data_IF_260250119636
#
_entry.id   IF_260250119636
#
_cell.length_a   1.000
_cell.length_b   1.000
_cell.length_c   1.000
_cell.angle_alpha   90.00
_cell.angle_beta   90.00
_cell.angle_gamma   90.00
#
_symmetry.space_group_name_H-M   'P 1'
#
loop_
_entity.id
_entity.type
_entity.pdbx_description
1 polymer ?
#
# COMPACT_ATOMS: atom_id res chain seq x y z
N UNK A 1 -5.78 -44.23 7.62
CA UNK A 1 -6.98 -43.35 7.48
C UNK A 1 -6.28 -42.43 8.45
N UNK A 2 -5.77 -41.56 8.13
CA UNK A 2 -5.75 -40.57 9.38
C UNK A 2 -6.77 -39.53 9.97
N UNK A 3 -7.30 -39.57 11.43
CA UNK A 3 -8.49 -39.45 11.86
C UNK A 3 -8.25 -37.74 11.12
N UNK A 4 -9.46 -36.87 10.62
CA UNK A 4 -9.07 -35.75 10.63
C UNK A 4 -9.86 -35.00 11.78
N UNK A 5 -9.05 -33.71 12.07
CA UNK A 5 -8.70 -33.25 13.07
C UNK A 5 -10.34 -32.44 13.39
N UNK A 6 -10.67 -31.98 12.72
CA UNK A 6 -12.15 -31.30 12.76
C UNK A 6 -12.99 -32.36 11.75
N UNK A 7 -13.84 -33.14 12.64
CA UNK A 7 -14.81 -33.92 11.76
C UNK A 7 -15.90 -32.56 10.91
N UNK A 8 -15.73 -31.34 10.94
CA UNK A 8 -16.89 -30.31 10.18
C UNK A 8 -16.06 -30.11 9.39
N UNK A 9 -14.74 -29.88 9.03
CA UNK A 9 -13.80 -29.89 8.44
C UNK A 9 -12.62 -30.77 7.74
N UNK A 10 -13.36 -31.89 7.16
CA UNK A 10 -12.52 -32.85 7.30
C UNK A 10 -10.78 -32.70 5.57
N UNK A 11 -11.19 -31.75 5.11
CA UNK A 11 -10.09 -30.97 4.49
C UNK A 11 -9.15 -30.75 5.27
N UNK A 12 -8.91 -30.14 6.72
CA UNK A 12 -7.91 -29.74 7.97
C UNK A 12 -7.25 -30.99 8.20
N UNK A 13 -6.24 -31.68 7.63
CA UNK A 13 -5.51 -32.85 8.18
C UNK A 13 -4.31 -32.56 8.86
N UNK A 14 -3.21 -31.38 9.01
CA UNK A 14 -2.29 -31.03 9.71
C UNK A 14 -2.82 -30.22 10.60
N UNK A 15 -2.18 -30.59 11.94
CA UNK A 15 -2.36 -29.85 13.06
C UNK A 15 -2.00 -28.21 13.11
N UNK A 16 -1.34 -27.93 12.84
CA UNK A 16 -0.47 -26.63 12.64
C UNK A 16 -1.72 -25.88 11.64
N UNK A 17 -2.33 -25.98 10.84
CA UNK A 17 -3.66 -25.70 10.12
C UNK A 17 -5.06 -25.40 11.14
N UNK A 18 -5.03 -25.74 11.92
CA UNK A 18 -6.49 -26.06 12.94
C UNK A 18 -6.58 -24.39 13.41
N UNK A 19 -7.57 -24.15 13.14
CA UNK A 19 -8.28 -23.05 13.47
C UNK A 19 -8.28 -22.56 14.82
N UNK A 20 -8.48 -23.45 15.81
CA UNK A 20 -8.21 -23.45 17.04
C UNK A 20 -6.93 -22.86 17.89
N UNK A 21 -5.48 -23.54 17.31
CA UNK A 21 -4.28 -23.40 17.59
C UNK A 21 -3.95 -21.74 16.64
N UNK A 22 -4.62 -21.22 16.20
CA UNK A 22 -3.83 -19.90 16.06
C UNK A 22 -3.87 -18.90 16.42
N UNK A 23 -2.63 -18.64 16.95
CA UNK A 23 -2.14 -17.67 17.78
C UNK A 23 -1.80 -16.09 17.06
N UNK A 24 -2.41 -15.22 16.46
CA UNK A 24 -2.85 -13.99 16.40
C UNK A 24 -1.50 -12.87 16.02
N UNK A 25 -1.26 -13.07 17.76
CA UNK A 25 -0.17 -12.23 17.93
C UNK A 25 1.00 -12.86 17.47
N UNK A 26 1.30 -14.29 17.91
CA UNK A 26 2.73 -14.77 17.08
C UNK A 26 2.56 -14.60 15.62
N UNK A 27 1.39 -15.05 15.29
CA UNK A 27 1.43 -14.76 13.79
C UNK A 27 2.16 -13.53 12.87
N UNK A 28 1.55 -12.48 13.40
CA UNK A 28 1.39 -11.10 13.19
C UNK A 28 3.01 -10.83 12.95
N UNK A 29 3.25 -10.72 14.75
CA UNK A 29 3.98 -9.83 14.91
C UNK A 29 5.50 -10.61 15.25
N UNK A 30 5.98 -12.17 15.67
CA UNK A 30 6.79 -12.41 15.85
C UNK A 30 7.24 -12.85 14.90
N UNK A 31 8.58 -12.70 13.88
CA UNK A 31 9.02 -13.32 12.81
C UNK A 31 9.49 -14.27 13.10
N UNK A 32 10.35 -14.97 14.51
CA UNK A 32 11.03 -16.47 14.72
C UNK A 32 9.15 -17.19 14.73
N UNK A 33 9.58 -18.73 13.95
CA UNK A 33 9.12 -19.73 14.26
C UNK A 33 8.43 -19.94 12.78
N UNK A 34 7.36 -20.80 12.63
CA UNK A 34 6.71 -21.98 11.49
C UNK A 34 5.79 -21.04 11.72
N UNK A 35 4.48 -20.98 10.34
CA UNK A 35 3.38 -20.46 10.06
C UNK A 35 2.56 -21.69 9.08
N UNK A 36 1.82 -22.96 9.43
CA UNK A 36 1.20 -23.43 8.52
C UNK A 36 0.31 -22.57 7.55
N UNK A 37 0.11 -23.39 6.09
CA UNK A 37 -0.38 -23.07 4.70
C UNK A 37 -1.97 -22.06 5.44
N UNK A 38 -2.81 -22.44 6.04
CA UNK A 38 -3.83 -21.95 6.23
C UNK A 38 -3.84 -20.96 7.73
N UNK A 39 -3.11 -21.03 8.34
CA UNK A 39 -2.78 -19.78 9.17
C UNK A 39 -2.18 -18.61 8.40
N UNK A 40 -1.30 -18.94 7.46
CA UNK A 40 -0.42 -17.95 6.73
C UNK A 40 -2.06 -17.25 5.84
N UNK A 41 -2.80 -17.96 5.11
CA UNK A 41 -3.86 -17.74 3.78
C UNK A 41 -5.21 -16.82 4.87
N UNK A 42 -4.87 -17.38 6.23
CA UNK A 42 -6.12 -16.38 6.82
C UNK A 42 -5.04 -15.23 7.07
N UNK A 43 -4.25 -14.93 8.16
CA UNK A 43 -3.86 -13.97 8.46
C UNK A 43 -3.19 -13.09 7.17
N UNK A 44 -2.69 -13.53 6.22
CA UNK A 44 -2.71 -12.54 5.00
C UNK A 44 -4.21 -12.06 4.25
N UNK A 45 -5.56 -12.88 4.35
CA UNK A 45 -6.80 -12.58 4.18
C UNK A 45 -6.98 -11.37 4.84
N UNK A 46 -7.03 -11.77 6.11
CA UNK A 46 -7.12 -10.30 7.07
C UNK A 46 -6.87 -9.35 6.87
N UNK A 47 -5.57 -9.32 6.79
CA UNK A 47 -4.74 -7.79 6.06
C UNK A 47 -4.65 -7.36 4.68
N UNK A 48 -5.28 -8.13 3.80
CA UNK A 48 -5.98 -7.82 2.58
C UNK A 48 -7.63 -7.56 2.72
N UNK A 49 -8.45 -7.88 3.59
CA UNK A 49 -9.38 -7.54 3.39
C UNK A 49 -10.12 -5.90 4.04
N UNK A 50 -8.77 -6.23 5.14
CA UNK A 50 -8.93 -4.82 6.37
C UNK A 50 -8.03 -3.64 5.45
N UNK A 51 -7.19 -3.99 4.53
CA UNK A 51 -6.85 -2.76 3.48
C UNK A 51 -7.98 -2.28 2.46
N UNK A 52 -8.90 -3.46 2.26
CA UNK A 52 -9.70 -2.84 0.56
C UNK A 52 -11.27 -2.50 1.86
N UNK A 53 -11.33 -2.86 2.71
CA UNK A 53 -12.29 -2.13 3.35
C UNK A 53 -12.21 -1.36 3.94
N UNK A 54 -10.94 -0.30 4.48
CA UNK A 54 -10.73 0.40 4.58
C UNK A 54 -10.22 1.96 4.05
N UNK A 55 -10.13 1.43 2.59
CA UNK A 55 -9.92 2.40 1.23
C UNK A 55 -11.17 2.21 1.01
N UNK A 56 -12.35 1.39 0.64
CA UNK A 56 -13.49 1.36 -0.67
C UNK A 56 -14.56 1.98 0.13
N UNK A 57 -15.06 1.20 1.86
CA UNK A 57 -15.95 1.85 2.81
C UNK A 57 -16.28 3.12 2.28
N UNK A 58 -15.14 3.92 3.12
CA UNK A 58 -15.42 5.42 3.28
C UNK A 58 -15.26 6.17 2.48
N UNK A 59 -14.63 5.83 1.27
CA UNK A 59 -14.72 6.61 -0.52
C UNK A 59 -16.02 6.25 -0.79
N UNK A 60 -16.76 5.40 -1.10
CA UNK A 60 -18.02 4.59 -1.47
C UNK A 60 -19.03 5.46 0.06
N UNK A 61 -19.07 5.50 0.73
CA UNK A 61 -20.09 6.14 1.57
C UNK A 61 -19.71 8.04 1.17
N UNK A 62 -18.60 8.17 1.21
CA UNK A 62 -18.49 10.10 1.32
C UNK A 62 -18.96 10.21 -0.15
N UNK A 63 -19.15 9.42 -1.75
CA UNK A 63 -19.29 9.72 -2.91
C UNK A 63 -20.82 9.13 -2.57
N UNK A 64 -21.41 8.28 -2.10
CA UNK A 64 -23.48 8.17 -1.85
C UNK A 64 -23.35 9.38 -0.64
N UNK A 65 -23.26 9.98 0.14
CA UNK A 65 -23.14 10.98 0.67
C UNK A 65 -23.04 12.40 0.33
N UNK A 66 -22.18 12.85 -0.78
CA UNK A 66 -22.05 13.52 -1.82
C UNK A 66 -22.99 13.76 -2.86
N UNK A 67 -23.48 12.95 -3.28
CA UNK A 67 -24.37 12.51 -4.49
C UNK A 67 -25.86 12.76 -3.47
N UNK A 68 -26.02 12.62 -1.96
CA UNK A 68 -27.84 13.17 -1.57
C UNK A 68 -27.45 14.56 -1.50
N UNK A 69 -26.68 15.09 -1.59
CA UNK A 69 -26.24 16.85 -1.13
C UNK A 69 -25.34 17.13 -0.21
N UNK A 70 -24.99 15.87 0.85
CA UNK A 70 -23.96 16.45 1.88
C UNK A 70 -22.22 17.06 1.51
N UNK A 71 -22.54 18.04 2.45
CA UNK A 71 -20.89 18.70 1.86
C UNK A 71 -19.57 17.93 2.21
N UNK A 72 -19.44 17.02 1.60
CA UNK A 72 -17.97 15.91 2.06
C UNK A 72 -16.44 16.73 1.98
N UNK A 73 -16.48 18.07 1.37
CA UNK A 73 -15.41 18.94 1.39
C UNK A 73 -14.55 18.71 2.74
N UNK A 74 -14.53 18.27 3.84
CA UNK A 74 -14.07 18.22 4.84
C UNK A 74 -13.68 17.05 4.81
N UNK A 75 -14.06 15.36 4.88
CA UNK A 75 -13.35 14.32 4.44
C UNK A 75 -12.13 14.18 3.77
N UNK A 76 -12.16 15.22 2.67
CA UNK A 76 -11.11 15.19 1.56
C UNK A 76 -9.90 16.32 2.27
N UNK A 77 -10.40 17.14 3.43
CA UNK A 77 -8.93 17.40 3.37
C UNK A 77 -8.08 17.05 4.32
N UNK A 78 -6.46 17.79 3.94
CA UNK A 78 -5.24 17.04 4.67
C UNK A 78 -6.26 17.14 6.20
N UNK A 79 -5.27 16.31 7.06
CA UNK A 79 -5.43 16.32 8.24
C UNK A 79 -3.73 17.54 8.49
N UNK A 80 -4.15 18.68 8.99
CA UNK A 80 -2.62 19.21 9.48
C UNK A 80 -2.12 18.72 10.69
N UNK A 81 -2.54 18.05 11.43
CA UNK A 81 -2.10 17.42 12.34
C UNK A 81 -1.03 16.56 12.10
N UNK A 82 -1.07 15.98 11.10
CA UNK A 82 -0.09 14.44 10.39
C UNK A 82 1.00 15.19 9.82
N UNK A 83 0.98 15.94 9.21
CA UNK A 83 2.05 17.14 8.53
C UNK A 83 2.04 16.80 6.82
N UNK A 84 1.00 15.69 6.80
CA UNK A 84 1.12 14.82 5.49
C UNK A 84 -0.27 15.35 4.48
N UNK A 85 0.02 15.54 3.39
CA UNK A 85 -1.40 15.99 2.78
C UNK A 85 -2.55 14.78 2.37
N UNK A 86 -2.30 13.78 3.42
CA UNK A 86 -3.44 12.73 3.41
C UNK A 86 -5.14 13.62 3.70
N UNK A 87 -6.26 12.88 2.78
CA UNK A 87 -7.23 13.57 3.07
C UNK A 87 -7.84 12.42 4.64
N UNK A 88 -8.76 13.51 5.33
CA UNK A 88 -9.05 12.92 6.63
C UNK A 88 -9.30 11.23 6.96
N UNK A 89 -10.23 10.85 5.74
CA UNK A 89 -11.31 9.63 5.26
C UNK A 89 -10.25 8.48 4.97
N UNK A 90 -9.12 8.81 4.49
CA UNK A 90 -7.85 7.73 4.17
C UNK A 90 -7.24 7.69 5.66
N UNK A 91 -6.99 8.68 6.54
CA UNK A 91 -6.15 8.16 7.58
C UNK A 91 -6.26 6.70 8.15
N UNK A 92 -7.35 6.19 8.26
CA UNK A 92 -7.30 4.79 9.01
C UNK A 92 -6.55 3.47 7.99
N UNK A 93 -6.94 4.07 7.24
CA UNK A 93 -6.10 3.19 5.96
C UNK A 93 -4.89 3.49 5.41
N UNK A 94 -4.18 4.70 5.45
CA UNK A 94 -2.75 4.60 5.62
C UNK A 94 -2.04 3.94 7.08
N UNK A 95 -2.72 4.24 7.88
CA UNK A 95 -1.98 3.83 9.45
C UNK A 95 -1.86 2.26 9.39
N UNK A 96 -2.99 1.66 8.90
CA UNK A 96 -3.36 -0.16 8.24
C UNK A 96 -2.47 -0.24 7.27
N UNK A 97 -2.34 -0.07 7.02
CA UNK A 97 -1.20 -0.19 5.48
C UNK A 97 0.23 -0.13 5.96
N UNK A 98 0.50 0.73 6.75
CA UNK A 98 1.71 0.63 7.33
C UNK A 98 1.99 -0.60 8.26
N UNK A 99 1.28 -0.75 9.26
CA UNK A 99 1.25 -1.65 9.97
C UNK A 99 1.21 -3.17 8.85
N UNK A 100 0.31 -3.17 8.63
CA UNK A 100 0.12 -4.21 7.38
C UNK A 100 0.87 -4.93 6.49
N UNK A 101 2.15 -4.06 6.42
CA UNK A 101 3.67 -3.96 5.30
C UNK A 101 4.36 -4.78 6.26
N UNK A 102 4.29 -4.87 7.67
CA UNK A 102 5.39 -5.02 8.52
C UNK A 102 4.21 -6.46 8.72
N UNK A 103 3.32 -6.65 9.09
CA UNK A 103 3.04 -7.74 9.83
C UNK A 103 3.02 -8.93 8.52
N UNK A 104 2.78 -8.51 7.13
CA UNK A 104 2.65 -9.14 5.88
C UNK A 104 4.22 -9.27 5.88
N UNK A 105 5.28 -9.10 6.03
CA UNK A 105 6.69 -9.35 6.04
C UNK A 105 7.27 -10.48 7.19
N UNK A 106 6.55 -10.26 8.51
CA UNK A 106 6.28 -11.61 9.64
C UNK A 106 6.02 -12.46 8.97
N UNK A 107 4.54 -12.41 8.56
CA UNK A 107 4.18 -13.85 8.54
C UNK A 107 4.57 -14.35 7.13
N UNK A 108 5.24 -13.95 6.35
CA UNK A 108 6.22 -14.34 5.15
C UNK A 108 7.36 -15.00 5.96
N UNK A 109 8.25 -14.42 5.89
CA UNK A 109 9.12 -14.72 7.03
C UNK A 109 8.68 -16.15 7.67
N UNK A 110 7.83 -16.13 8.19
CA UNK A 110 7.42 -17.56 9.17
C UNK A 110 6.52 -18.46 8.36
N UNK A 111 6.21 -18.45 7.38
CA UNK A 111 5.90 -19.26 5.88
C UNK A 111 7.01 -19.50 5.10
N UNK A 112 8.17 -18.48 4.81
CA UNK A 112 9.21 -19.31 3.85
C UNK A 112 10.07 -20.29 5.10
N UNK A 113 9.99 -19.34 6.52
CA UNK A 113 10.81 -20.57 7.65
C UNK A 113 9.92 -22.39 7.61
N UNK A 114 8.86 -22.12 7.56
CA UNK A 114 8.15 -23.44 7.55
C UNK A 114 7.92 -24.48 6.37
N UNK A 115 8.10 -23.80 4.90
CA UNK A 115 8.84 -25.40 4.01
C UNK A 115 9.72 -25.07 3.53
N UNK A 116 10.90 -25.00 4.74
CA UNK A 116 12.33 -24.58 4.91
C UNK A 116 13.05 -24.18 3.54
N UNK A 117 12.30 -22.85 3.00
CA UNK A 117 12.96 -21.93 2.29
C UNK A 117 13.96 -20.71 2.80
N UNK A 118 14.74 -19.70 2.23
CA UNK A 118 14.95 -18.81 2.98
C UNK A 118 14.15 -17.25 2.77
N UNK A 119 14.29 -17.11 4.47
CA UNK A 119 13.59 -16.15 4.37
C UNK A 119 13.93 -14.77 4.03
N UNK A 120 14.96 -14.90 3.45
CA UNK A 120 15.16 -13.25 2.82
C UNK A 120 14.49 -13.34 1.88
N UNK A 121 13.43 -13.99 0.51
CA UNK A 121 12.48 -13.67 0.02
C UNK A 121 11.27 -13.47 0.38
N UNK A 122 11.09 -12.94 1.96
CA UNK A 122 10.26 -12.20 2.72
C UNK A 122 10.02 -11.19 2.50
N UNK A 123 11.55 -10.35 2.09
CA UNK A 123 12.04 -9.16 1.90
C UNK A 123 11.81 -8.69 0.63
N UNK A 124 10.84 -9.32 -0.50
CA UNK A 124 9.83 -9.01 -1.12
C UNK A 124 8.43 -8.16 -1.03
N UNK A 125 8.02 -8.82 0.26
CA UNK A 125 7.05 -7.96 0.26
C UNK A 125 7.10 -6.38 0.83
N UNK A 126 8.27 -5.90 1.05
CA UNK A 126 8.48 -4.40 1.38
C UNK A 126 8.96 -3.76 0.02
N UNK A 127 9.20 -4.69 -0.96
CA UNK A 127 9.73 -3.35 -1.68
C UNK A 127 8.65 -2.59 -2.71
N UNK A 128 7.36 -2.72 -2.18
CA UNK A 128 6.13 -1.60 -2.50
C UNK A 128 6.40 -0.48 -1.75
N UNK A 129 6.78 -0.33 -0.32
CA UNK A 129 7.06 0.73 0.82
C UNK A 129 8.45 0.91 0.39
N UNK A 130 9.72 0.51 -0.36
CA UNK A 130 10.68 1.48 -0.83
C UNK A 130 10.37 1.74 -1.92
N UNK A 131 9.90 1.23 -2.97
CA UNK A 131 9.23 1.91 -4.22
C UNK A 131 8.27 3.13 -3.66
N UNK A 132 7.59 3.08 -2.79
CA UNK A 132 6.65 3.87 -2.32
C UNK A 132 7.30 5.53 -1.82
N UNK A 133 8.12 5.13 -0.87
CA UNK A 133 9.43 6.39 -0.33
C UNK A 133 10.23 6.51 -1.29
N UNK A 134 10.74 5.87 -1.89
CA UNK A 134 11.83 6.43 -3.49
C UNK A 134 11.21 7.45 -4.33
N UNK A 135 9.76 6.83 -5.05
CA UNK A 135 8.73 7.70 -4.95
C UNK A 135 8.47 8.84 -4.76
N UNK A 136 8.36 9.08 -2.89
CA UNK A 136 8.19 10.43 -2.33
C UNK A 136 9.33 11.15 -2.65
N UNK A 137 10.15 10.54 -2.10
CA UNK A 137 11.72 11.55 -1.89
C UNK A 137 11.94 11.98 -3.40
N UNK A 138 12.06 11.37 -4.67
CA UNK A 138 12.11 11.90 -6.20
C UNK A 138 10.96 12.97 -6.70
N UNK A 139 9.34 12.66 -5.88
CA UNK A 139 8.65 13.72 -6.32
C UNK A 139 8.92 14.85 -5.67
N UNK A 140 8.99 14.78 -4.21
CA UNK A 140 9.30 16.08 -3.53
C UNK A 140 10.51 16.82 -3.71
N UNK A 141 12.02 15.98 -4.57
CA UNK A 141 12.56 16.89 -5.36
C UNK A 141 12.19 17.44 -6.66
N UNK A 142 11.58 17.06 -7.23
CA UNK A 142 10.62 17.34 -8.41
C UNK A 142 9.77 18.34 -8.51
N UNK A 143 8.83 18.34 -7.18
CA UNK A 143 7.85 19.53 -6.72
C UNK A 143 8.53 20.73 -6.68
N UNK A 144 10.11 20.47 -5.79
CA UNK A 144 10.79 21.73 -5.35
C UNK A 144 11.32 22.21 -7.00
N UNK A 145 11.57 22.04 -7.26
CA UNK A 145 12.45 22.47 -8.49
C UNK A 145 11.36 22.91 -9.45
N UNK A 146 10.26 22.24 -9.59
CA UNK A 146 9.47 22.80 -10.35
C UNK A 146 9.06 24.52 -9.94
N UNK A 147 8.57 24.61 -8.32
CA UNK A 147 8.43 25.13 -7.47
C UNK A 147 9.25 26.74 -7.63
N UNK A 148 10.86 26.21 -7.69
CA UNK A 148 11.58 27.53 -8.01
C UNK A 148 11.96 28.18 -9.33
N UNK A 149 11.45 26.59 -10.63
CA UNK A 149 11.28 27.26 -11.74
C UNK A 149 10.06 28.16 -12.23
N UNK A 150 9.12 27.93 -11.21
CA UNK A 150 8.19 28.82 -11.59
C UNK A 150 8.34 30.65 -10.85
N UNK A 151 8.88 30.22 -9.77
CA UNK A 151 9.52 31.87 -9.07
C UNK A 151 10.48 32.48 -10.22
N UNK A 152 11.52 32.06 -10.18
CA UNK A 152 12.38 31.97 -11.38
C UNK A 152 11.24 33.04 -12.83
N UNK A 153 10.81 32.45 -13.26
CA UNK A 153 9.80 32.67 -14.58
C UNK A 153 8.62 34.16 -13.91
N UNK A 154 8.40 34.01 -12.43
CA UNK A 154 7.53 35.03 -11.87
C UNK A 154 8.44 36.33 -12.30
N UNK A 155 9.63 36.29 -11.06
CA UNK A 155 10.54 37.24 -11.34
C UNK A 155 11.08 38.18 -12.84
N UNK A 156 11.33 36.96 -13.67
CA UNK A 156 11.20 37.49 -15.00
C UNK A 156 10.80 38.37 -15.79
N UNK A 157 9.18 37.69 -15.54
CA UNK A 157 8.19 38.53 -16.00
C UNK A 157 8.15 39.91 -15.19
N UNK A 158 8.11 40.04 -14.24
CA UNK A 158 8.24 41.28 -12.84
C UNK A 158 9.35 42.15 -13.84
N UNK A 159 10.27 41.64 -13.95
CA UNK A 159 12.07 42.57 -14.46
C UNK A 159 11.18 42.80 -15.98
N UNK A 160 10.87 42.13 -17.15
CA UNK A 160 10.49 42.35 -17.77
C UNK A 160 9.51 43.43 -18.20
N UNK A 161 8.57 43.70 -16.92
CA UNK A 161 7.28 44.73 -17.40
C UNK A 161 8.39 46.39 -16.71
N UNK A 162 9.05 46.10 -15.80
CA UNK A 162 9.69 47.25 -15.57
C UNK A 162 10.59 47.96 -15.92
N UNK A 163 11.27 47.06 -17.25
CA UNK A 163 12.14 47.40 -18.12
C UNK A 163 11.11 48.29 -19.33
N UNK A 164 10.22 47.74 -20.07
CA UNK A 164 8.64 48.02 -20.93
C UNK A 164 8.42 49.31 -20.54
N UNK A 165 8.35 49.81 -19.22
CA UNK A 165 7.47 51.09 -18.64
C UNK A 165 7.37 52.18 -19.32
N UNK A 166 8.60 52.34 -19.97
CA UNK A 166 8.82 54.34 -20.42
C UNK A 166 8.85 54.63 -21.81
N UNK A 167 7.57 54.10 -22.85
CA UNK A 167 7.14 54.31 -23.82
C UNK A 167 6.11 53.89 -23.86
N UNK A 168 4.60 54.86 -23.97
CA UNK A 168 3.73 55.12 -24.88
C UNK A 168 2.62 54.56 -23.28
N UNK A 169 2.44 56.19 -23.47
CA UNK A 169 0.62 56.70 -22.77
C UNK A 169 -0.44 56.49 -23.47
N UNK A 170 -0.93 55.32 -23.90
CA UNK A 170 -2.51 55.19 -23.93
C UNK A 170 -2.82 54.19 -23.17
N UNK A 171 -4.29 54.25 -22.57
CA UNK A 171 -5.44 53.83 -21.67
C UNK A 171 -5.77 52.61 -22.60
N UNK A 172 -4.84 51.60 -22.82
CA UNK A 172 -5.35 50.17 -23.07
C UNK A 172 -6.04 49.63 -22.23
N UNK A 173 -7.19 48.81 -21.86
CA UNK A 173 -8.15 47.96 -21.47
C UNK A 173 -7.25 46.92 -20.19
N UNK A 174 -6.82 47.12 -19.38
CA UNK A 174 -6.08 45.92 -18.81
C UNK A 174 -6.97 44.55 -19.10
N UNK A 175 -5.76 43.74 -19.98
CA UNK A 175 -6.05 42.42 -19.75
C UNK A 175 -6.86 41.65 -18.97
N UNK A 176 -8.33 41.36 -19.01
CA UNK A 176 -8.90 40.85 -18.04
C UNK A 176 -8.28 39.13 -18.66
N UNK A 177 -7.26 39.14 -17.89
CA UNK A 177 -6.91 38.01 -16.84
C UNK A 177 -8.13 37.04 -17.56
N UNK A 178 -7.43 36.20 -18.74
CA UNK A 178 -8.50 34.52 -19.05
C UNK A 178 -8.52 33.62 -17.71
N UNK A 179 -9.65 34.02 -16.70
CA UNK A 179 -9.80 33.06 -15.88
C UNK A 179 -9.99 31.64 -16.44
N UNK A 180 -8.80 31.15 -16.53
CA UNK A 180 -8.48 29.67 -17.04
C UNK A 180 -9.49 28.59 -16.11
N UNK A 181 -10.56 27.79 -16.89
CA UNK A 181 -11.49 26.93 -16.24
C UNK A 181 -10.72 26.56 -14.97
N UNK A 182 -10.37 26.34 -13.37
CA UNK A 182 -9.88 25.69 -12.72
C UNK A 182 -9.28 25.99 -11.75
N UNK A 183 -8.78 27.50 -11.62
CA UNK A 183 -7.55 27.91 -10.33
C UNK A 183 -8.36 28.48 -9.50
N UNK A 184 -8.63 27.83 -8.30
CA UNK A 184 -9.42 27.69 -6.69
C UNK A 184 -8.75 29.35 -6.43
N UNK A 185 -9.68 30.47 -6.15
CA UNK A 185 -9.41 31.65 -5.14
C UNK A 185 -8.66 31.12 -3.64
N UNK A 186 -7.97 31.30 -4.11
CA UNK A 186 -6.80 30.56 -2.94
C UNK A 186 -5.04 31.03 -3.10
N UNK A 187 -4.66 31.41 -2.04
CA UNK A 187 -3.14 32.01 -2.03
C UNK A 187 -2.07 31.06 -2.53
N UNK A 188 -1.34 31.47 -3.19
CA UNK A 188 -0.48 31.19 -4.04
C UNK A 188 0.05 29.55 -3.42
N UNK A 189 0.26 28.12 -3.93
CA UNK A 189 1.08 27.09 -2.96
C UNK A 189 2.15 27.34 -2.55
N UNK A 190 2.60 26.98 -1.10
CA UNK A 190 3.62 26.96 -1.10
C UNK A 190 4.82 26.66 -1.80
N UNK A 191 6.38 26.48 -1.77
CA UNK A 191 6.87 25.04 -1.84
C UNK A 191 6.69 24.06 -1.28
N UNK A 192 6.59 24.15 0.19
CA UNK A 192 6.56 22.35 0.85
C UNK A 192 5.33 21.76 0.45
N UNK A 193 4.00 22.76 -0.28
CA UNK A 193 2.99 21.96 -0.77
C UNK A 193 2.92 21.65 -1.80
N UNK A 194 3.58 22.03 -2.94
CA UNK A 194 4.13 21.42 -4.13
C UNK A 194 4.74 20.60 -4.15
N UNK A 195 6.02 20.34 -3.27
CA UNK A 195 7.11 19.36 -2.71
C UNK A 195 6.45 17.77 -2.30
N UNK A 196 5.32 18.15 -1.67
CA UNK A 196 4.39 17.14 -0.94
C UNK A 196 3.64 16.38 -1.64
N UNK A 197 2.97 17.24 -2.14
CA UNK A 197 1.85 17.21 -3.22
C UNK A 197 2.15 16.37 -4.77
N UNK A 198 3.64 16.54 -5.27
CA UNK A 198 4.33 16.09 -6.35
C UNK A 198 5.28 14.77 -5.43
N UNK A 199 5.27 14.65 -4.35
CA UNK A 199 5.90 13.77 -3.05
C UNK A 199 5.11 12.57 -3.53
N UNK A 200 3.70 12.52 -2.87
CA UNK A 200 2.40 11.74 -3.09
C UNK A 200 1.80 11.69 -4.56
N UNK A 201 2.04 12.22 -5.44
CA UNK A 201 1.42 11.60 -6.55
C UNK A 201 2.32 11.15 -7.39
N UNK A 202 3.75 11.10 -6.90
CA UNK A 202 4.48 9.72 -7.38
C UNK A 202 4.50 8.32 -6.81
N UNK A 203 4.27 8.67 -4.93
CA UNK A 203 4.50 7.47 -4.56
C UNK A 203 3.75 6.52 -4.94
N UNK A 204 2.55 7.21 -4.24
CA UNK A 204 1.13 5.93 -4.59
C UNK A 204 1.01 5.38 -5.80
N UNK A 205 1.08 5.87 -7.06
CA UNK A 205 0.74 4.88 -8.14
C UNK A 205 2.00 3.78 -7.74
N UNK A 206 3.35 4.16 -7.55
CA UNK A 206 4.84 3.20 -7.73
C UNK A 206 4.05 2.04 -6.42
N UNK A 207 3.95 3.27 -5.24
CA UNK A 207 3.27 2.25 -4.18
C UNK A 207 2.21 0.94 -4.66
N UNK A 208 0.82 1.51 -4.84
CA UNK A 208 -0.06 0.50 -5.49
C UNK A 208 0.39 -0.13 -6.69
N UNK A 209 0.66 0.35 -7.47
CA UNK A 209 1.18 -1.04 -8.39
C UNK A 209 2.27 -1.99 -8.19
N UNK A 210 3.33 -1.72 -7.06
CA UNK A 210 4.19 -2.69 -7.00
C UNK A 210 3.16 -3.77 -5.95
N UNK A 211 2.50 -2.93 -5.08
CA UNK A 211 1.70 -4.00 -3.93
C UNK A 211 1.01 -4.82 -4.65
N UNK A 212 -0.01 -4.65 -5.71
CA UNK A 212 -0.65 -5.32 -6.97
C UNK A 212 0.21 -6.75 -7.16
N UNK A 213 1.35 -6.60 -7.47
CA UNK A 213 2.46 -7.29 -8.46
C UNK A 213 2.51 -8.14 -7.04
N UNK A 214 3.27 -7.85 -5.78
CA UNK A 214 3.41 -8.97 -4.94
C UNK A 214 2.14 -9.50 -3.99
N UNK A 215 0.86 -8.80 -4.39
CA UNK A 215 -0.13 -9.32 -4.18
C UNK A 215 -0.44 -10.50 -4.48
N UNK A 216 -0.49 -10.27 -5.31
CA UNK A 216 -0.12 -11.70 -7.00
C UNK A 216 0.70 -12.80 -6.67
N UNK A 217 1.83 -12.49 -6.19
CA UNK A 217 2.82 -13.65 -5.98
C UNK A 217 2.54 -13.85 -4.83
N UNK A 218 2.04 -13.39 -4.01
CA UNK A 218 1.55 -13.74 -2.65
C UNK A 218 0.44 -14.88 -3.02
N UNK A 219 -0.38 -14.50 -3.61
CA UNK A 219 -1.41 -15.84 -3.31
C UNK A 219 -1.17 -16.75 -4.69
N UNK A 220 -0.15 -16.82 -5.70
CA UNK A 220 0.13 -17.33 -6.95
C UNK A 220 1.52 -18.30 -6.40
N UNK A 221 2.46 -18.23 -5.37
CA UNK A 221 3.19 -18.16 -5.16
C UNK A 221 3.42 -18.47 -3.59
N UNK A 222 3.45 -18.35 -2.80
CA UNK A 222 3.89 -18.20 -1.52
C UNK A 222 2.12 -18.96 -0.90
N UNK A 223 1.24 -18.81 -1.29
CA UNK A 223 0.14 -19.24 -0.33
C UNK A 223 -0.11 -20.84 -0.70
N UNK A 224 0.67 -21.13 -1.84
CA UNK A 224 0.09 -22.35 -2.37
C UNK A 224 1.34 -23.11 -2.35
N UNK A 225 2.48 -23.06 -1.14
CA UNK A 225 3.71 -23.85 -1.01
C UNK A 225 2.86 -25.09 -0.08
N UNK A 226 3.04 -26.17 0.26
CA UNK A 226 3.21 -27.56 0.70
C UNK A 226 3.81 -27.00 2.61
N UNK A 227 2.86 -27.42 3.29
CA UNK A 227 3.37 -27.61 4.70
C UNK A 227 5.24 -28.68 4.50
N UNK A 228 5.58 -27.78 5.81
CA UNK A 228 6.73 -28.93 5.85
C UNK A 228 8.08 -28.62 4.71
N UNK A 229 7.59 -28.61 3.38
CA UNK A 229 8.93 -27.52 2.49
C UNK A 229 8.74 -29.15 1.44
N UNK A 230 8.35 -30.12 1.83
CA UNK A 230 8.75 -31.19 1.24
C UNK A 230 7.67 -31.17 -0.04
N UNK A 231 8.61 -31.51 -1.20
CA UNK A 231 7.64 -31.82 -2.82
C UNK A 231 7.37 -30.01 -3.49
N UNK A 232 7.18 -29.66 -4.86
CA UNK A 232 7.02 -29.24 -5.68
C UNK A 232 5.49 -28.01 -5.30
N UNK A 233 5.11 -27.66 -5.86
CA UNK A 233 3.69 -27.20 -5.89
C UNK A 233 2.80 -27.94 -6.23
N UNK A 234 2.67 -28.61 -5.35
CA UNK A 234 0.94 -29.49 -4.80
C UNK A 234 -0.02 -28.67 -4.73
N UNK A 235 -1.03 -28.43 -5.38
CA UNK A 235 -2.40 -27.73 -4.97
C UNK A 235 -3.15 -29.19 -4.51
N UNK A 236 -2.84 -29.14 -3.09
CA UNK A 236 -4.16 -29.73 -2.52
C UNK A 236 -3.41 -31.09 -1.71
N UNK A 237 -2.25 -31.07 -1.27
CA UNK A 237 -1.36 -31.95 -0.90
C UNK A 237 -1.21 -31.06 0.65
N UNK A 238 -2.62 -31.87 1.51
CA UNK A 238 -2.13 -31.31 3.14
C UNK A 238 -1.53 -32.25 3.67
N UNK A 239 -0.49 -33.07 3.21
CA UNK A 239 -0.08 -34.35 3.93
C UNK A 239 0.89 -33.73 5.21
N UNK A 240 0.78 -34.28 6.58
CA UNK A 240 1.42 -34.18 7.30
C UNK A 240 2.83 -34.24 7.01
N UNK A 241 4.28 -33.65 8.07
CA UNK A 241 4.87 -33.80 7.88
C UNK A 241 5.75 -35.02 8.33
N UNK A 242 5.16 -36.15 8.93
CA UNK A 242 5.02 -37.54 9.08
C UNK A 242 4.94 -38.04 7.37
N UNK A 243 3.91 -37.85 6.89
CA UNK A 243 3.80 -38.30 5.66
C UNK A 243 4.23 -38.12 4.37
N UNK A 244 4.93 -36.42 4.66
CA UNK A 244 5.60 -36.41 3.67
C UNK A 244 7.02 -37.00 3.97
N UNK A 245 7.66 -37.16 4.91
CA UNK A 245 8.82 -38.30 5.37
C UNK A 245 8.66 -39.76 4.85
N UNK A 246 7.78 -40.09 5.20
CA UNK A 246 7.29 -41.40 4.84
C UNK A 246 7.08 -41.87 3.02
N UNK A 247 6.59 -40.68 2.31
CA UNK A 247 6.68 -40.97 1.29
C UNK A 247 8.12 -40.45 0.29
N UNK A 248 8.81 -39.18 0.85
CA UNK A 248 10.07 -39.39 0.43
C UNK A 248 11.14 -40.43 1.10
N UNK A 249 10.72 -41.26 2.00
CA UNK A 249 11.74 -42.68 2.01
C UNK A 249 11.20 -43.55 1.02
N UNK A 250 10.02 -43.79 0.35
CA UNK A 250 9.00 -44.59 -0.31
C UNK A 250 9.25 -44.61 -1.55
N UNK A 251 10.43 -43.06 -2.10
CA UNK A 251 10.92 -42.83 -3.68
C UNK A 251 12.19 -42.94 -3.90
N UNK A 252 12.95 -43.10 -2.30
CA UNK A 252 14.31 -43.57 -2.40
C UNK A 252 14.93 -44.54 -2.37
#
# INVERSE_FOLDING_TARGET
MTTPIDPHRPWIRDVRDDPARMNWIQTLFNPMGMTGKLHFSRAWTFMFMGRVLLFIVPVFVAFIAGLAGADMSGAWKPVKAIGLPLPALLVPFFFFTILTEFTSWVAHVRRFAEVNRSTLKAAIVLIPLFLGLLGFAGGVVMGSAQFNAQQAKAAQVEAGVAEGGEAAAAPAEAPKEAKGPGRPDGPPPTQMQMAMGAGMGLAMPLWAISSFIVMLWTLLHVARLPNGGVGGFRTGSDLTQEEQRLEAYKTA
#
